data_IF_960679265392
#
_entry.id   IF_960679265392
#
_cell.length_a   1.000
_cell.length_b   1.000
_cell.length_c   1.000
_cell.angle_alpha   90.00
_cell.angle_beta   90.00
_cell.angle_gamma   90.00
#
_symmetry.space_group_name_H-M   'P 1'
#
loop_
_entity.id
_entity.type
_entity.pdbx_description
1 polymer ?
#
# COMPACT_ATOMS: atom_id res chain seq x y z
N UNK A 1 -5.22 13.30 -7.65
CA UNK A 1 -3.97 12.70 -6.72
C UNK A 1 -2.88 12.17 -7.35
N UNK A 2 -3.16 11.27 -8.43
CA UNK A 2 -2.07 10.38 -9.55
C UNK A 2 -1.17 11.22 -10.01
N UNK A 3 -1.57 12.69 -10.75
CA UNK A 3 -0.23 13.03 -11.68
C UNK A 3 0.02 14.00 -10.63
N UNK A 4 -0.10 14.10 -9.37
CA UNK A 4 1.12 15.32 -8.55
C UNK A 4 2.01 13.93 -8.14
N UNK A 5 2.00 13.07 -7.37
CA UNK A 5 2.45 11.80 -7.47
C UNK A 5 3.38 11.63 -8.76
N UNK A 6 2.90 10.86 -9.68
CA UNK A 6 3.86 10.80 -11.23
C UNK A 6 4.47 12.19 -10.97
N UNK A 7 4.04 13.57 -10.98
CA UNK A 7 5.37 14.48 -11.32
C UNK A 7 6.49 15.24 -10.40
N UNK A 8 5.95 14.43 -8.97
CA UNK A 8 6.82 14.99 -7.91
C UNK A 8 7.95 13.97 -7.38
N UNK A 9 7.46 12.61 -7.85
CA UNK A 9 7.98 11.31 -7.17
C UNK A 9 8.80 10.22 -8.51
N UNK A 10 8.04 9.77 -9.15
CA UNK A 10 8.29 9.15 -10.55
C UNK A 10 9.10 9.82 -11.69
N UNK A 11 8.98 10.81 -12.23
CA UNK A 11 9.94 11.77 -12.85
C UNK A 11 11.02 12.19 -12.28
N UNK A 12 11.35 12.06 -10.89
CA UNK A 12 12.62 12.48 -10.20
C UNK A 12 13.18 11.01 -10.33
N UNK A 13 12.68 10.33 -10.27
CA UNK A 13 13.11 8.94 -10.02
C UNK A 13 13.20 8.15 -11.84
N UNK A 14 12.94 8.52 -12.01
CA UNK A 14 12.96 8.10 -14.32
C UNK A 14 14.37 7.72 -14.50
N UNK A 15 15.21 8.60 -14.56
CA UNK A 15 16.81 8.90 -14.50
C UNK A 15 17.66 7.75 -13.53
N UNK A 16 17.07 7.12 -12.66
CA UNK A 16 18.01 6.80 -11.29
C UNK A 16 17.76 5.04 -11.48
N UNK A 17 18.90 4.83 -11.18
CA UNK A 17 18.71 2.77 -11.36
C UNK A 17 19.41 2.59 -9.64
N UNK A 18 18.24 1.56 -9.75
CA UNK A 18 18.17 0.68 -8.06
C UNK A 18 18.46 -0.49 -8.23
N UNK A 19 18.90 -1.10 -7.25
CA UNK A 19 19.55 -2.33 -7.06
C UNK A 19 18.21 -3.00 -6.36
N UNK A 20 17.94 -2.73 -5.58
CA UNK A 20 16.64 -3.10 -4.30
C UNK A 20 15.53 -2.38 -4.33
N UNK A 21 14.46 -3.24 -4.28
CA UNK A 21 12.95 -2.17 -3.59
C UNK A 21 13.26 -1.10 -2.33
N UNK A 22 14.13 -1.99 -1.60
CA UNK A 22 14.20 -1.34 -0.19
C UNK A 22 15.04 0.27 -0.69
N UNK A 23 16.14 -0.43 -1.49
CA UNK A 23 16.41 1.48 -1.54
C UNK A 23 15.50 1.88 -2.65
N UNK A 24 14.42 1.61 -3.51
CA UNK A 24 13.75 2.40 -4.20
C UNK A 24 12.74 3.06 -3.09
N UNK A 25 12.26 2.70 -1.98
CA UNK A 25 11.47 2.54 -0.87
C UNK A 25 12.15 3.53 -0.28
N UNK A 26 13.14 3.57 -0.04
CA UNK A 26 13.95 4.95 1.21
C UNK A 26 13.65 6.06 0.15
N UNK A 27 13.87 5.92 -1.36
CA UNK A 27 14.14 7.17 -1.93
C UNK A 27 12.60 7.82 -2.17
N UNK A 28 11.43 6.72 -2.42
CA UNK A 28 10.75 7.57 -1.87
C UNK A 28 10.05 7.82 -0.96
N UNK A 29 9.75 7.42 0.42
CA UNK A 29 10.20 7.69 1.56
C UNK A 29 10.48 9.39 1.63
N UNK A 30 12.09 9.60 1.23
CA UNK A 30 12.48 10.75 1.37
C UNK A 30 11.82 11.68 0.18
N UNK A 31 11.26 11.91 -0.85
CA UNK A 31 10.10 12.39 -1.81
C UNK A 31 8.80 12.58 -1.55
N UNK A 32 8.40 11.66 -0.73
CA UNK A 32 7.31 11.85 -0.48
C UNK A 32 7.10 12.76 0.78
N UNK A 33 8.12 12.72 1.73
CA UNK A 33 8.50 13.93 2.89
C UNK A 33 8.52 15.15 2.65
N UNK A 34 9.08 15.33 1.49
CA UNK A 34 9.04 16.59 0.47
C UNK A 34 7.67 16.82 0.03
N UNK A 35 6.80 16.27 -0.62
CA UNK A 35 6.07 16.74 -1.54
C UNK A 35 4.50 16.74 -0.36
N UNK A 36 4.38 16.19 0.94
CA UNK A 36 3.70 16.42 2.06
C UNK A 36 4.10 17.67 2.87
N UNK A 37 5.22 18.20 2.74
CA UNK A 37 5.52 19.62 3.41
C UNK A 37 5.50 20.36 2.45
N UNK A 38 5.38 20.45 1.12
CA UNK A 38 5.56 21.61 0.24
C UNK A 38 4.11 22.05 -0.07
N UNK A 39 3.61 23.61 0.64
CA UNK A 39 2.66 23.98 0.11
C UNK A 39 2.13 23.73 -1.02
N UNK A 40 0.36 23.58 -1.06
CA UNK A 40 -0.09 23.70 -2.12
C UNK A 40 -0.72 25.00 -2.39
N UNK A 41 -0.62 24.95 -3.79
CA UNK A 41 -1.01 26.14 -4.62
C UNK A 41 -2.43 27.39 -4.38
N UNK A 42 -3.20 25.99 -4.42
CA UNK A 42 -4.65 27.02 -3.85
C UNK A 42 -5.04 26.78 -2.42
N UNK A 43 -4.18 26.47 -1.78
CA UNK A 43 -4.62 26.17 -0.07
C UNK A 43 -3.82 27.19 0.61
N UNK A 44 -2.42 27.01 -0.27
CA UNK A 44 -1.79 28.04 0.73
C UNK A 44 -0.65 27.38 1.53
N UNK A 45 -1.71 25.77 2.49
CA UNK A 45 -0.92 24.91 3.35
C UNK A 45 -0.43 23.79 2.44
N UNK A 46 0.32 22.98 3.04
CA UNK A 46 1.05 22.28 3.09
C UNK A 46 0.02 20.82 3.26
N UNK A 47 0.43 19.49 2.85
CA UNK A 47 -0.68 18.09 3.26
C UNK A 47 -0.09 17.73 4.48
N UNK A 48 0.70 18.42 5.03
CA UNK A 48 1.00 17.77 6.13
C UNK A 48 0.09 18.62 7.33
N UNK A 49 -0.02 20.13 6.84
CA UNK A 49 -0.94 20.51 8.42
C UNK A 49 -1.87 20.65 8.20
N UNK A 50 -3.03 19.81 7.52
CA UNK A 50 -4.36 19.62 7.75
C UNK A 50 -4.27 18.35 8.69
N UNK A 51 -3.00 17.71 7.88
CA UNK A 51 -2.94 15.98 8.75
C UNK A 51 -2.99 16.39 9.90
N UNK A 52 -2.23 16.93 10.55
CA UNK A 52 -1.71 17.22 12.16
C UNK A 52 -2.64 17.92 12.71
N UNK A 53 -3.48 18.65 12.55
CA UNK A 53 -4.05 20.06 13.30
C UNK A 53 -5.57 19.23 13.03
N UNK A 54 -6.00 18.18 12.10
CA UNK A 54 -7.43 18.04 12.22
C UNK A 54 -7.35 16.15 12.05
N UNK A 55 -6.72 15.66 10.72
CA UNK A 55 -6.95 14.15 11.00
C UNK A 55 -6.38 13.25 12.12
N UNK A 56 -5.25 13.63 12.20
CA UNK A 56 -4.56 13.15 13.47
C UNK A 56 -4.99 13.12 14.75
N UNK A 57 -5.97 13.80 15.02
CA UNK A 57 -6.39 13.65 16.26
C UNK A 57 -8.03 12.71 16.38
N UNK A 58 -8.62 12.56 14.95
CA UNK A 58 -9.57 11.47 14.62
C UNK A 58 -9.12 10.00 14.19
N UNK A 59 -7.43 10.13 13.80
CA UNK A 59 -6.92 8.80 13.87
C UNK A 59 -7.08 7.28 15.28
N UNK A 60 -7.42 6.32 14.62
CA UNK A 60 -7.31 4.79 15.52
C UNK A 60 -6.03 4.90 16.19
N UNK A 61 -5.80 4.44 17.15
CA UNK A 61 -4.78 3.59 17.50
C UNK A 61 -3.78 2.92 16.16
N UNK A 62 -2.14 2.62 16.15
CA UNK A 62 -2.07 1.54 14.77
C UNK A 62 -2.37 0.28 15.74
N UNK A 63 -3.10 -0.51 14.56
CA UNK A 63 -3.35 -2.43 14.77
C UNK A 63 -2.03 -2.44 15.37
N UNK A 64 -2.10 -3.53 16.40
CA UNK A 64 -1.13 -4.04 16.80
C UNK A 64 -0.43 -5.16 15.58
N UNK A 65 -1.45 -5.92 14.88
CA UNK A 65 -1.70 -6.55 13.94
C UNK A 65 -1.19 -6.20 12.51
N UNK A 66 -0.53 -6.38 11.92
CA UNK A 66 -0.25 -5.53 10.40
C UNK A 66 -1.64 -5.99 9.80
N UNK A 67 -1.86 -5.15 8.37
CA UNK A 67 -2.77 -5.63 7.93
C UNK A 67 -2.65 -6.89 6.69
N UNK A 68 -3.50 -8.03 7.15
CA UNK A 68 -3.09 -8.69 5.77
C UNK A 68 -4.16 -9.10 5.05
N UNK A 69 -3.09 -9.38 3.60
CA UNK A 69 -4.21 -9.07 2.11
C UNK A 69 -4.52 -10.54 2.74
N UNK A 70 -5.98 -10.65 2.14
CA UNK A 70 -6.58 -11.58 1.85
C UNK A 70 -7.76 -12.03 0.50
N UNK A 71 -7.81 -13.21 -0.34
CA UNK A 71 -8.86 -13.25 -0.89
C UNK A 71 -9.76 -14.46 -0.36
N UNK A 72 -10.96 -14.16 -0.86
CA UNK A 72 -12.17 -15.22 -0.62
C UNK A 72 -12.31 -15.46 -1.28
N UNK A 73 -12.84 -16.90 -2.11
CA UNK A 73 -12.88 -17.78 -3.05
C UNK A 73 -13.81 -18.65 -2.35
N UNK A 74 -15.22 -18.72 -2.69
CA UNK A 74 -15.91 -19.78 -2.76
C UNK A 74 -16.14 -21.11 -3.99
N UNK A 75 -15.81 -22.06 -3.41
CA UNK A 75 -15.31 -22.84 -3.90
C UNK A 75 -15.92 -24.57 -3.74
N UNK A 76 -16.59 -25.51 -4.49
CA UNK A 76 -16.98 -26.59 -4.37
C UNK A 76 -15.88 -27.42 -3.90
N UNK A 77 -15.49 -28.22 -3.18
CA UNK A 77 -15.04 -29.52 -2.51
C UNK A 77 -15.41 -30.55 -3.86
N UNK A 78 -14.39 -31.27 -4.47
CA UNK A 78 -14.30 -32.12 -5.34
C UNK A 78 -14.30 -33.56 -4.32
N UNK A 79 -14.73 -34.68 -4.77
CA UNK A 79 -14.68 -35.48 -4.22
C UNK A 79 -13.01 -36.54 -3.84
N UNK A 80 -11.71 -35.79 -4.53
CA UNK A 80 -10.62 -36.08 -3.87
C UNK A 80 -10.36 -35.33 -2.32
N UNK A 81 -11.00 -34.36 -2.03
CA UNK A 81 -11.13 -33.70 -0.65
C UNK A 81 -10.27 -32.25 -1.25
N UNK A 82 -9.85 -31.88 -2.45
CA UNK A 82 -9.75 -30.79 -2.70
C UNK A 82 -10.16 -29.72 -3.74
N UNK A 83 -10.28 -28.66 -3.41
CA UNK A 83 -10.26 -27.55 -4.11
C UNK A 83 -9.80 -26.38 -5.01
N UNK A 84 -10.04 -26.04 -5.57
CA UNK A 84 -8.70 -25.52 -6.58
C UNK A 84 -8.96 -23.88 -6.76
N UNK A 85 -7.88 -23.16 -6.58
CA UNK A 85 -7.75 -21.88 -6.04
C UNK A 85 -6.64 -21.39 -7.05
N UNK A 86 -6.81 -20.42 -8.08
CA UNK A 86 -5.81 -20.38 -9.09
C UNK A 86 -4.97 -21.26 -9.97
N UNK A 87 -5.73 -21.97 -10.45
CA UNK A 87 -5.34 -23.88 -11.25
C UNK A 87 -4.59 -24.49 -9.57
N UNK A 88 -4.71 -24.26 -8.94
CA UNK A 88 -3.74 -25.00 -8.37
C UNK A 88 -4.70 -25.79 -7.19
N UNK A 89 -4.37 -27.11 -6.25
CA UNK A 89 -5.51 -27.60 -6.06
C UNK A 89 -5.31 -27.73 -4.45
N UNK A 90 -5.66 -27.58 -3.43
CA UNK A 90 -5.42 -27.07 -2.55
C UNK A 90 -6.47 -28.71 -0.99
N UNK A 91 -5.80 -28.98 -0.52
CA UNK A 91 -6.87 -30.21 0.25
C UNK A 91 -7.40 -29.89 1.44
N UNK A 92 -8.58 -30.22 1.95
CA UNK A 92 -9.64 -29.86 2.60
C UNK A 92 -9.50 -30.61 3.70
N UNK A 93 -9.73 -30.34 4.91
CA UNK A 93 -9.62 -31.23 6.52
C UNK A 93 -10.67 -32.30 5.91
N UNK A 94 -10.35 -33.71 5.51
CA UNK A 94 -11.07 -34.86 5.83
C UNK A 94 -11.08 -35.70 7.32
N UNK A 95 -12.00 -36.64 7.39
CA UNK A 95 -11.62 -37.06 8.88
C UNK A 95 -11.86 -38.58 8.16
N UNK A 96 -11.13 -39.61 8.01
CA UNK A 96 -11.54 -40.83 7.29
C UNK A 96 -12.61 -41.27 8.43
#
# INVERSE_FOLDING_TARGET
>A
AVLIVERWILARLRNRSFFSIAQLNAVIAELLEELNNRPMRHVGQSRREPFEEIERAALKPLPAAPFEYAEWKSAKVHPDYHVEVDKTFYSVPHRL
#
